data_IF_980690667951
#
_entry.id   IF_980690667951
#
_cell.length_a   1.000
_cell.length_b   1.000
_cell.length_c   1.000
_cell.angle_alpha   90.00
_cell.angle_beta   90.00
_cell.angle_gamma   90.00
#
_symmetry.space_group_name_H-M   'P 1'
#
loop_
_entity.id
_entity.type
_entity.pdbx_description
1 polymer ?
#
# COMPACT_ATOMS: atom_id res chain seq x y z
N UNK A 1 -5.06 -16.19 -17.31
CA UNK A 1 -3.36 -16.84 -16.90
C UNK A 1 -3.29 -16.47 -15.32
N UNK A 2 -2.24 -16.92 -14.77
CA UNK A 2 -1.78 -16.31 -13.44
C UNK A 2 -0.89 -15.11 -13.60
N UNK A 3 -0.50 -14.38 -12.63
CA UNK A 3 -0.50 -13.03 -12.62
C UNK A 3 1.08 -13.31 -12.40
N UNK A 4 2.38 -12.44 -13.20
CA UNK A 4 3.22 -12.65 -12.90
C UNK A 4 3.89 -11.19 -11.66
N UNK A 5 4.22 -11.59 -11.15
CA UNK A 5 4.49 -10.23 -10.31
C UNK A 5 5.80 -10.53 -9.87
N UNK A 6 6.24 -9.32 -9.98
CA UNK A 6 7.57 -8.79 -10.03
C UNK A 6 7.85 -7.95 -8.49
N UNK A 7 8.70 -8.56 -7.52
CA UNK A 7 8.78 -7.97 -6.36
C UNK A 7 10.10 -6.91 -6.22
N UNK A 8 9.56 -5.54 -5.67
CA UNK A 8 10.59 -4.51 -5.93
C UNK A 8 10.62 -4.05 -4.55
N UNK A 9 10.27 -4.15 -3.67
CA UNK A 9 9.95 -3.80 -2.52
C UNK A 9 11.35 -3.55 -1.63
N UNK A 10 11.62 -2.59 -0.79
CA UNK A 10 12.88 -2.44 -0.21
C UNK A 10 12.54 -1.92 1.29
N UNK A 11 13.34 -2.26 2.40
CA UNK A 11 13.40 -2.23 3.80
C UNK A 11 13.12 -0.65 3.78
N UNK A 12 12.37 -0.37 5.07
CA UNK A 12 11.97 0.93 5.57
C UNK A 12 11.90 2.26 4.74
N UNK A 13 11.90 1.68 3.19
CA UNK A 13 11.10 3.07 2.58
C UNK A 13 9.50 3.73 3.00
N UNK A 14 9.63 5.07 2.31
CA UNK A 14 8.52 6.15 2.42
C UNK A 14 7.88 6.12 1.16
N UNK A 15 6.80 6.82 1.02
CA UNK A 15 6.29 7.75 -0.34
C UNK A 15 7.58 8.47 -0.76
N UNK A 16 7.90 9.24 -0.44
CA UNK A 16 9.38 9.55 -0.81
C UNK A 16 10.46 9.31 -1.42
N UNK A 17 10.45 8.11 -0.84
CA UNK A 17 11.67 7.23 -1.52
C UNK A 17 11.22 6.43 -2.70
N UNK A 18 9.44 5.87 -2.66
CA UNK A 18 9.49 5.38 -3.85
C UNK A 18 9.25 6.24 -5.25
N UNK A 19 8.60 8.20 -4.91
CA UNK A 19 9.15 8.98 -5.96
C UNK A 19 10.59 9.05 -6.30
N UNK A 20 11.51 8.91 -5.39
CA UNK A 20 12.53 8.90 -5.83
C UNK A 20 13.46 8.54 -6.84
N UNK A 21 12.60 6.95 -5.92
CA UNK A 21 13.50 5.51 -7.11
C UNK A 21 12.94 5.41 -8.10
N UNK A 22 11.21 5.94 -8.44
CA UNK A 22 10.31 5.25 -9.32
C UNK A 22 10.83 4.59 -10.67
N UNK A 23 12.01 5.30 -11.32
CA UNK A 23 12.33 5.37 -12.53
C UNK A 23 13.31 4.06 -12.25
N UNK A 24 13.85 3.57 -11.58
CA UNK A 24 14.66 2.30 -11.05
C UNK A 24 14.05 1.24 -11.01
N UNK A 25 12.97 1.59 -10.03
CA UNK A 25 11.87 0.63 -9.03
C UNK A 25 10.81 -0.25 -9.62
N UNK A 26 10.11 0.78 -10.70
CA UNK A 26 8.97 0.90 -11.35
C UNK A 26 8.97 0.97 -13.08
N UNK A 27 9.44 2.20 -12.94
CA UNK A 27 9.41 2.79 -14.79
C UNK A 27 10.35 1.97 -15.98
N UNK A 28 10.94 1.06 -14.83
CA UNK A 28 11.80 0.80 -16.01
C UNK A 28 11.79 -0.56 -16.40
N UNK A 29 10.16 -1.49 -15.48
CA UNK A 29 9.95 -2.47 -15.71
C UNK A 29 8.50 -2.09 -16.73
N UNK A 30 8.25 -1.48 -17.13
CA UNK A 30 7.08 -0.94 -17.85
C UNK A 30 6.04 -2.24 -17.43
N UNK A 31 5.51 -1.97 -16.25
CA UNK A 31 4.24 -2.89 -15.78
C UNK A 31 3.34 -2.30 -15.84
N UNK A 32 2.44 -3.09 -16.32
CA UNK A 32 1.17 -2.54 -16.82
C UNK A 32 -0.22 -2.77 -15.19
N UNK A 33 0.18 -2.93 -14.43
CA UNK A 33 -0.52 -2.48 -13.00
C UNK A 33 1.42 -2.57 -12.05
N UNK A 34 1.13 -2.02 -10.85
CA UNK A 34 1.80 -1.97 -9.71
C UNK A 34 0.99 -1.76 -8.37
N UNK A 35 1.26 -2.70 -7.74
CA UNK A 35 0.86 -2.59 -5.52
C UNK A 35 1.71 -2.59 -5.21
N UNK A 36 1.20 -1.27 -4.70
CA UNK A 36 2.07 -0.11 -3.43
C UNK A 36 1.39 -0.78 -2.26
N UNK A 37 2.75 -0.67 -1.40
CA UNK A 37 2.97 -0.25 0.23
C UNK A 37 3.56 0.87 0.64
N UNK A 38 3.23 1.72 1.15
CA UNK A 38 3.65 2.35 1.97
C UNK A 38 2.80 3.31 2.65
N UNK A 39 3.57 4.12 3.81
CA UNK A 39 2.67 4.69 4.48
C UNK A 39 3.21 4.66 5.98
N UNK A 40 3.28 3.83 6.97
CA UNK A 40 3.21 3.36 8.10
C UNK A 40 4.48 3.91 8.45
N UNK A 41 5.72 3.65 7.34
CA UNK A 41 7.14 4.71 7.84
C UNK A 41 7.25 6.23 7.88
N UNK A 42 6.31 6.57 6.93
CA UNK A 42 5.88 7.90 6.59
C UNK A 42 5.70 8.77 8.24
N UNK A 43 4.76 8.15 8.65
CA UNK A 43 4.01 8.21 9.87
C UNK A 43 4.36 7.73 10.62
N UNK A 44 5.44 7.14 10.91
CA UNK A 44 6.17 6.73 12.45
C UNK A 44 7.33 7.60 12.25
N UNK A 45 7.71 8.37 11.05
CA UNK A 45 8.91 9.70 10.82
C UNK A 45 8.19 10.53 11.29
N UNK A 46 7.42 10.92 11.48
CA UNK A 46 6.23 12.39 11.98
C UNK A 46 5.93 12.67 10.19
N UNK A 47 6.22 12.22 9.08
CA UNK A 47 5.16 12.65 8.28
C UNK A 47 3.43 13.39 8.22
N UNK A 48 3.38 14.30 8.16
CA UNK A 48 1.70 14.62 8.32
C UNK A 48 0.75 13.96 7.50
N UNK A 49 -0.06 13.37 7.05
CA UNK A 49 -1.21 13.11 6.37
C UNK A 49 -0.92 13.84 4.97
N UNK A 50 -1.33 15.14 5.05
CA UNK A 50 -1.15 15.87 3.68
C UNK A 50 -0.13 15.76 2.96
N UNK A 51 0.78 15.72 3.83
CA UNK A 51 2.57 15.33 2.74
C UNK A 51 2.78 14.41 2.44
N UNK A 52 2.17 13.23 3.39
CA UNK A 52 2.14 11.70 2.67
C UNK A 52 1.03 11.76 0.98
N UNK A 53 0.25 12.16 0.87
CA UNK A 53 -0.96 11.96 0.19
C UNK A 53 -0.29 13.36 -0.94
N UNK A 54 0.24 14.26 -0.98
CA UNK A 54 0.77 15.27 -1.75
C UNK A 54 1.97 14.69 -2.51
N UNK A 55 2.74 13.83 -1.99
CA UNK A 55 4.20 12.82 -2.45
C UNK A 55 3.83 11.33 -3.09
N UNK A 56 2.15 11.10 -2.40
CA UNK A 56 1.83 9.88 -3.32
C UNK A 56 1.16 10.53 -4.51
N UNK A 57 0.36 11.23 -5.03
CA UNK A 57 0.06 12.23 -5.91
C UNK A 57 1.40 12.85 -6.89
N UNK A 58 2.13 13.06 -6.11
CA UNK A 58 3.39 13.57 -7.13
C UNK A 58 4.19 12.14 -8.25
N UNK A 59 3.78 11.30 -7.30
CA UNK A 59 4.36 9.82 -7.35
C UNK A 59 3.38 9.22 -8.70
N UNK A 60 1.96 9.60 -8.58
CA UNK A 60 0.91 8.86 -9.56
C UNK A 60 1.22 9.41 -10.78
N UNK A 61 1.52 11.03 -10.63
CA UNK A 61 1.75 11.68 -11.91
C UNK A 61 2.93 11.55 -12.51
N UNK A 62 3.90 11.16 -12.03
CA UNK A 62 5.58 10.47 -12.51
C UNK A 62 5.18 9.45 -12.97
N UNK A 63 4.45 8.69 -12.59
CA UNK A 63 4.85 7.27 -13.42
C UNK A 63 3.30 7.27 -14.26
N UNK A 64 2.32 7.75 -14.22
CA UNK A 64 1.04 7.64 -15.44
C UNK A 64 1.70 9.08 -16.39
N UNK A 65 2.36 9.36 -16.20
CA UNK A 65 3.26 10.72 -17.35
C UNK A 65 4.34 9.65 -18.56
N UNK A 66 5.00 8.35 -17.55
CA UNK A 66 5.26 7.75 -18.37
C UNK A 66 4.55 6.54 -18.75
N UNK A 67 3.52 6.23 -18.18
CA UNK A 67 2.58 4.90 -18.32
C UNK A 67 1.31 5.23 -17.95
N UNK A 68 0.45 6.01 -19.71
CA UNK A 68 -0.71 6.44 -19.15
C UNK A 68 -1.82 5.34 -18.70
N UNK A 69 -1.32 4.22 -19.25
CA UNK A 69 -2.37 3.13 -18.90
C UNK A 69 -2.24 2.40 -17.50
N UNK A 70 -1.19 2.23 -16.79
CA UNK A 70 -0.97 1.96 -15.12
C UNK A 70 -1.97 2.18 -14.46
N UNK A 71 -2.58 1.15 -14.42
CA UNK A 71 -3.33 0.90 -13.02
C UNK A 71 -2.57 0.68 -11.62
N UNK A 72 -3.04 1.27 -10.48
CA UNK A 72 -2.57 1.75 -9.54
C UNK A 72 -3.14 1.20 -8.14
N UNK A 73 -2.72 -0.32 -7.74
CA UNK A 73 -3.16 -0.42 -6.58
C UNK A 73 -2.55 0.00 -4.83
N UNK A 74 -3.35 0.33 -4.03
CA UNK A 74 -2.44 1.10 -2.77
C UNK A 74 -3.21 0.27 -1.51
N UNK A 75 -2.01 -0.60 -1.05
CA UNK A 75 -2.11 -1.33 0.12
C UNK A 75 -2.60 0.11 1.63
N UNK A 76 -3.61 0.35 1.87
CA UNK A 76 -2.98 1.62 2.76
C UNK A 76 -2.16 0.51 4.43
N UNK A 77 -1.87 2.26 5.12
CA UNK A 77 -0.37 1.69 5.91
C UNK A 77 -1.59 0.61 7.12
N UNK A 78 -0.80 -0.61 7.76
CA UNK A 78 -1.71 -1.35 8.30
C UNK A 78 -1.54 -0.77 9.92
N UNK A 79 -2.39 -1.53 11.04
CA UNK A 79 -2.13 -1.53 11.96
C UNK A 79 -0.75 -2.26 12.29
N UNK A 80 -0.25 -1.88 13.51
CA UNK A 80 0.44 -2.91 13.94
C UNK A 80 0.70 -2.84 15.94
N UNK A 81 0.95 -3.77 16.48
CA UNK A 81 1.03 -3.79 17.93
C UNK A 81 2.48 -2.45 18.47
N UNK A 82 3.30 -2.67 17.68
CA UNK A 82 4.74 -1.62 17.64
C UNK A 82 4.31 -0.02 17.44
N UNK A 83 3.60 -0.02 16.43
CA UNK A 83 2.92 1.37 16.22
C UNK A 83 0.84 1.69 16.48
N UNK A 84 0.84 0.99 17.36
CA UNK A 84 0.05 1.36 17.95
C UNK A 84 -0.57 2.98 18.51
N UNK A 85 -0.23 3.43 18.85
CA UNK A 85 0.08 4.76 19.26
C UNK A 85 -0.59 5.61 18.39
N UNK A 86 0.28 5.65 16.89
CA UNK A 86 0.31 6.34 15.87
C UNK A 86 -0.88 6.07 14.82
N UNK A 87 -1.68 5.04 14.97
CA UNK A 87 -2.33 4.58 14.40
C UNK A 87 -3.95 5.21 14.15
N UNK A 88 -3.87 6.07 14.83
CA UNK A 88 -5.34 7.57 14.39
C UNK A 88 -4.44 7.82 13.31
N UNK A 89 -3.22 8.35 13.40
CA UNK A 89 -3.11 9.32 12.09
C UNK A 89 -2.33 8.53 10.79
N UNK A 90 -2.23 7.05 11.12
CA UNK A 90 -2.33 6.15 9.95
C UNK A 90 -3.80 5.94 9.16
N UNK A 91 -5.02 6.44 9.93
CA UNK A 91 -6.05 6.27 9.77
C UNK A 91 -6.68 7.48 8.73
N UNK A 92 -5.87 8.56 9.21
CA UNK A 92 -6.08 9.93 9.01
C UNK A 92 -5.25 9.90 7.34
N UNK A 93 -4.13 9.24 6.92
CA UNK A 93 -3.24 8.90 5.83
C UNK A 93 -4.28 8.33 5.07
N UNK A 94 -4.19 7.38 5.08
CA UNK A 94 -5.20 5.98 4.55
C UNK A 94 -7.10 6.74 4.04
N UNK A 95 -7.31 7.25 4.79
CA UNK A 95 -8.75 8.48 4.19
C UNK A 95 -8.44 9.43 3.35
N UNK A 96 -7.30 9.99 3.21
CA UNK A 96 -6.64 10.72 2.05
C UNK A 96 -6.66 10.12 0.98
N UNK A 97 -5.38 8.91 1.12
CA UNK A 97 -5.48 8.06 0.02
C UNK A 97 -6.36 7.36 -0.78
N UNK A 98 -7.10 6.75 0.24
CA UNK A 98 -8.63 6.50 -0.40
C UNK A 98 -9.20 7.67 -0.93
N UNK A 99 -9.53 8.69 -0.55
CA UNK A 99 -10.31 9.49 -1.39
C UNK A 99 -9.76 9.94 -2.53
N UNK A 100 -8.45 10.35 -3.03
CA UNK A 100 -7.82 10.33 -3.94
C UNK A 100 -8.13 9.26 -5.14
N UNK A 101 -8.19 7.81 -4.54
CA UNK A 101 -8.38 6.72 -5.11
C UNK A 101 -9.90 6.77 -5.72
N UNK A 102 -10.58 6.92 -5.15
CA UNK A 102 -12.24 7.02 -5.49
C UNK A 102 -12.28 8.11 -6.91
N UNK A 103 -11.39 9.65 -6.83
CA UNK A 103 -11.25 10.31 -8.18
C UNK A 103 -11.12 9.65 -9.32
N UNK A 104 -9.98 8.65 -9.37
CA UNK A 104 -9.35 7.89 -10.51
C UNK A 104 -9.75 6.72 -10.79
N UNK A 105 -10.52 6.23 -11.41
CA UNK A 105 -10.96 4.63 -12.15
C UNK A 105 -9.50 3.81 -12.25
N UNK A 106 -8.11 4.46 -12.06
CA UNK A 106 -6.58 3.62 -12.52
C UNK A 106 -6.52 3.81 -11.08
N UNK A 107 -6.66 4.43 -10.05
CA UNK A 107 -6.28 4.48 -8.50
C UNK A 107 -7.51 2.66 -7.80
N UNK A 108 -7.13 2.10 -6.80
CA UNK A 108 -7.96 1.51 -6.34
C UNK A 108 -6.98 1.33 -4.85
N UNK A 109 -7.93 1.54 -3.92
CA UNK A 109 -7.43 1.59 -2.32
C UNK A 109 -7.73 0.29 -1.65
N UNK A 110 -6.66 -0.23 -1.06
CA UNK A 110 -7.08 -1.69 -0.71
C UNK A 110 -7.27 -1.50 1.17
N UNK A 111 -7.85 -1.52 1.87
CA UNK A 111 -8.33 -1.52 2.90
C UNK A 111 -7.82 -2.79 3.76
N UNK A 112 -6.54 -3.36 4.06
CA UNK A 112 -6.44 -4.34 4.63
C UNK A 112 -6.17 -4.76 6.48
N UNK A 113 -6.65 -3.11 7.13
CA UNK A 113 -7.09 -3.26 8.21
C UNK A 113 -8.22 -4.32 9.30
N UNK A 114 -9.27 -4.70 8.47
CA UNK A 114 -10.36 -5.70 8.93
C UNK A 114 -9.64 -6.66 8.79
N UNK A 115 -9.02 -7.31 8.51
CA UNK A 115 -8.52 -8.92 8.57
C UNK A 115 -7.11 -8.77 9.53
N UNK A 116 -6.65 -7.83 10.26
CA UNK A 116 -5.26 -7.33 11.32
C UNK A 116 -6.00 -7.14 12.25
N UNK A 117 -7.29 -6.48 12.37
CA UNK A 117 -7.84 -6.24 14.02
C UNK A 117 -8.77 -7.80 14.61
N UNK A 118 -8.54 -7.53 15.75
CA UNK A 118 -9.42 -8.21 16.27
C UNK A 118 -10.99 -7.53 16.78
N UNK A 119 -12.15 -8.62 17.37
CA UNK A 119 -13.28 -8.08 17.03
C UNK A 119 -13.65 -6.78 18.39
N UNK A 120 -12.57 -6.32 19.41
CA UNK A 120 -12.45 -5.72 20.15
C UNK A 120 -11.49 -4.06 19.52
N UNK A 121 -11.04 -4.18 18.86
CA UNK A 121 -10.87 -2.94 17.55
C UNK A 121 -8.96 -3.12 17.35
N UNK A 122 -8.28 -4.06 18.60
CA UNK A 122 -7.08 -4.01 18.70
C UNK A 122 -6.29 -5.13 17.31
N UNK A 123 -4.78 -4.54 17.42
CA UNK A 123 -4.16 -5.67 16.82
C UNK A 123 -4.42 -7.26 17.14
N UNK A 124 -4.20 -7.84 15.84
CA UNK A 124 -4.02 -9.34 16.28
C UNK A 124 -2.81 -9.92 16.56
N UNK A 125 -2.42 -10.22 17.75
CA UNK A 125 -0.88 -10.83 18.20
C UNK A 125 -0.35 -11.78 17.11
N UNK A 126 -1.10 -12.87 16.96
CA UNK A 126 -0.46 -14.01 16.36
C UNK A 126 -0.37 -13.42 15.05
N UNK A 127 -0.31 -12.45 14.12
CA UNK A 127 -0.06 -12.56 13.06
C UNK A 127 1.58 -12.01 12.53
N UNK A 128 2.07 -11.71 13.73
CA UNK A 128 3.13 -10.58 13.72
C UNK A 128 4.46 -11.52 14.35
N UNK A 129 5.57 -10.81 13.39
CA UNK A 129 6.70 -11.39 14.60
C UNK A 129 7.20 -10.65 16.04
N UNK A 130 8.41 -10.99 16.37
CA UNK A 130 8.56 -10.72 17.89
C UNK A 130 8.88 -9.35 17.89
N UNK A 131 8.76 -8.56 16.73
CA UNK A 131 9.22 -7.33 16.65
C UNK A 131 7.97 -6.66 17.10
N UNK A 132 6.33 -7.18 16.62
CA UNK A 132 5.10 -6.48 17.19
C UNK A 132 4.78 -5.58 15.64
N UNK A 133 5.51 -5.52 14.78
CA UNK A 133 5.89 -4.55 13.73
C UNK A 133 5.66 -5.05 12.29
N UNK A 134 6.57 -6.51 12.15
CA UNK A 134 6.70 -7.09 10.58
C UNK A 134 5.54 -7.99 10.65
N UNK A 135 4.79 -8.81 9.61
CA UNK A 135 3.59 -10.12 9.81
C UNK A 135 4.96 -10.99 9.28
N UNK A 136 4.22 -12.10 10.19
CA UNK A 136 4.73 -13.85 10.15
C UNK A 136 3.86 -14.18 8.91
N UNK A 137 3.91 -15.37 8.45
CA UNK A 137 2.95 -16.40 7.33
C UNK A 137 1.39 -15.93 7.93
N UNK A 138 0.85 -16.01 8.64
CA UNK A 138 -0.36 -15.64 8.67
C UNK A 138 -0.69 -14.49 8.42
N UNK A 139 -0.15 -13.12 8.89
CA UNK A 139 -0.31 -12.37 8.65
C UNK A 139 -0.67 -11.70 7.01
N UNK A 140 0.70 -12.39 6.21
CA UNK A 140 0.61 -12.46 5.03
C UNK A 140 -0.84 -13.36 4.30
N UNK A 141 -1.01 -14.47 5.28
CA UNK A 141 -2.41 -14.82 4.70
C UNK A 141 -3.36 -14.43 4.45
N UNK A 142 -3.69 -13.48 5.74
CA UNK A 142 -4.64 -12.45 5.29
C UNK A 142 -4.86 -11.27 4.57
N UNK A 143 -3.35 -11.06 4.54
CA UNK A 143 -3.22 -9.83 3.37
C UNK A 143 -3.73 -10.19 1.86
N UNK A 144 -3.27 -11.79 1.70
CA UNK A 144 -3.49 -12.38 0.47
C UNK A 144 -5.26 -12.42 0.19
N UNK A 145 -5.81 -13.21 1.04
CA UNK A 145 -7.39 -12.76 1.33
C UNK A 145 -7.97 -11.65 0.89
N UNK A 146 -7.30 -10.62 1.48
CA UNK A 146 -8.27 -9.11 0.92
C UNK A 146 -7.48 -8.60 -0.68
N UNK A 147 -6.27 -8.66 -0.48
CA UNK A 147 -5.60 -8.44 -2.30
C UNK A 147 -5.84 -9.21 -3.02
N UNK A 148 -5.61 -10.33 -2.90
CA UNK A 148 -5.87 -11.20 -4.04
C UNK A 148 -7.60 -11.28 -4.83
N UNK A 149 -8.45 -11.21 -4.17
CA UNK A 149 -9.79 -10.99 -5.00
C UNK A 149 -9.92 -9.80 -5.89
N UNK A 150 -9.41 -8.98 -5.39
CA UNK A 150 -9.62 -7.27 -5.71
C UNK A 150 -8.21 -7.15 -6.92
N UNK A 151 -7.27 -8.11 -6.52
CA UNK A 151 -6.43 -7.89 -8.52
C UNK A 151 -6.62 -8.72 -9.26
N UNK A 152 -7.20 -9.70 -8.52
CA UNK A 152 -8.02 -10.69 -9.70
C UNK A 152 -8.87 -10.25 -10.52
N UNK A 153 -9.65 -9.19 -9.77
CA UNK A 153 -11.02 -8.56 -10.32
C UNK A 153 -10.12 -7.40 -11.38
N UNK A 154 -9.26 -6.82 -11.30
CA UNK A 154 -8.65 -5.92 -11.50
C UNK A 154 -8.30 -6.18 -12.82
N UNK A 155 -7.53 -7.29 -12.90
CA UNK A 155 -6.60 -7.69 -14.02
C UNK A 155 -7.27 -8.74 -14.91
N UNK A 156 -8.67 -8.84 -14.78
CA UNK A 156 -9.00 -10.19 -15.78
C UNK A 156 -9.66 -9.76 -16.93
N UNK A 157 -9.42 -10.75 -18.12
CA UNK A 157 -9.60 -9.90 -19.37
C UNK A 157 -9.06 -8.55 -20.11
N UNK A 158 -7.46 -8.98 -19.36
CA UNK A 158 -6.56 -7.51 -20.04
C UNK A 158 -6.00 -8.72 -20.35
N UNK A 159 -5.71 -9.52 -21.65
CA UNK A 159 -5.17 -10.24 -22.28
C UNK A 159 -4.49 -9.25 -23.83
#
# INVERSE_FOLDING_TARGET
APLTVTPRGFGGSNYYDLLHHADRVILAYEPRAVLLYSGDNDVAAGIPAAQIHETFMALVTRLRGRLPSLRIYVIGAKPSIARWKIWPQMIEANALLQAACETDPALTFIDVSAGMLQSDGTPRPEIFLEDALHMNDLGYDAWAQIVGPVLRKGESGLE
#
